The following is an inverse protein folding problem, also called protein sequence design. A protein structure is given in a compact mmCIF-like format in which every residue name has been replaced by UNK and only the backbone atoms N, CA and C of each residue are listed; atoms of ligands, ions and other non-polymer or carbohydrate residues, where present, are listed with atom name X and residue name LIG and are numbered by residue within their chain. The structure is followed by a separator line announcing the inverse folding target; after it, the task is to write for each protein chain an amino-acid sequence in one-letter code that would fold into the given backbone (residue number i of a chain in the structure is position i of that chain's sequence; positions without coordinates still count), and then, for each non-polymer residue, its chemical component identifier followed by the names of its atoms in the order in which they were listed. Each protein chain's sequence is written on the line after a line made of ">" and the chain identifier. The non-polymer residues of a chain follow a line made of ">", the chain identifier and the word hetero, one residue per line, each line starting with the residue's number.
data_IF_885524227164
#
_entry.id   IF_885524227164
#
_cell.length_a   1.000
_cell.length_b   1.000
_cell.length_c   1.000
_cell.angle_alpha   90.00
_cell.angle_beta   90.00
_cell.angle_gamma   90.00
#
_symmetry.space_group_name_H-M   'P 1'
#
loop_
_entity.id
_entity.type
_entity.pdbx_description
1 polymer ?
#
# COMPACT_ATOMS: atom_id res chain seq x y z
N UNK A 1 -0.09 9.82 4.07
CA UNK A 1 -1.11 11.02 3.68
C UNK A 1 -0.43 12.28 3.83
N UNK A 2 -0.79 13.13 2.87
CA UNK A 2 -0.51 14.63 3.51
C UNK A 2 -1.80 15.71 2.56
N UNK A 3 -2.02 17.00 2.69
CA UNK A 3 -2.58 17.69 2.37
C UNK A 3 -1.87 19.02 1.22
N UNK A 4 -2.37 19.07 -0.06
CA UNK A 4 -2.13 19.24 -1.38
C UNK A 4 -3.00 20.39 -1.82
N UNK A 5 -2.74 21.75 -2.29
CA UNK A 5 -3.94 22.19 -3.08
C UNK A 5 -5.45 22.04 -2.81
N UNK A 6 -5.74 21.79 -1.01
CA UNK A 6 -6.72 21.60 -0.49
C UNK A 6 -7.58 20.20 -0.88
N UNK A 7 -6.53 19.40 -1.07
CA UNK A 7 -7.20 17.81 -1.42
C UNK A 7 -6.30 16.89 -0.80
N UNK A 8 -6.31 15.97 -0.19
CA UNK A 8 -5.79 14.80 0.82
C UNK A 8 -4.94 13.89 0.10
N UNK A 9 -3.73 14.39 -0.55
CA UNK A 9 -2.69 13.03 -1.49
C UNK A 9 -2.34 12.01 -0.12
N UNK A 10 -2.68 10.73 -1.45
CA UNK A 10 -2.12 9.65 -0.98
C UNK A 10 -1.27 8.65 -2.05
N UNK A 11 -0.93 7.76 -2.06
CA UNK A 11 -0.30 6.55 -2.86
C UNK A 11 -0.69 5.45 -2.82
N UNK A 12 0.19 4.59 -3.32
CA UNK A 12 -0.71 3.16 -3.60
C UNK A 12 -0.31 2.24 -1.72
N UNK A 13 0.80 2.82 -1.22
CA UNK A 13 1.01 2.02 0.22
C UNK A 13 -0.30 2.99 1.18
N UNK A 14 -0.36 3.79 0.90
CA UNK A 14 -1.51 4.54 1.52
C UNK A 14 -3.08 3.55 1.56
N UNK A 15 -3.37 3.21 0.03
CA UNK A 15 -4.18 2.32 -0.59
C UNK A 15 -4.41 1.19 0.22
N UNK A 16 -2.89 0.51 0.32
CA UNK A 16 -2.66 -0.94 1.25
C UNK A 16 -3.23 -0.77 2.61
N UNK A 17 -2.37 0.26 2.92
CA UNK A 17 -2.62 0.58 4.38
C UNK A 17 -4.35 0.58 4.58
N UNK A 18 -5.13 1.29 4.12
CA UNK A 18 -6.42 1.29 4.55
C UNK A 18 -7.07 -0.02 3.86
N UNK A 19 -6.64 -0.92 3.18
CA UNK A 19 -7.10 -2.39 2.69
C UNK A 19 -6.81 -2.97 3.81
N UNK A 20 -6.03 -2.83 4.92
CA UNK A 20 -5.21 -3.81 5.98
C UNK A 20 -5.33 -3.58 6.98
N UNK A 21 -5.19 -2.35 7.60
CA UNK A 21 -4.97 -1.50 8.88
C UNK A 21 -5.87 -0.18 9.29
N UNK A 22 -6.89 -0.54 9.92
CA UNK A 22 -7.29 0.67 10.19
C UNK A 22 -6.42 1.86 10.84
N UNK A 23 -6.04 1.32 11.86
CA UNK A 23 -4.18 2.01 12.51
C UNK A 23 -3.77 2.89 11.80
N UNK A 24 -3.10 2.22 10.90
CA UNK A 24 -2.08 3.09 9.94
C UNK A 24 -2.94 3.71 9.26
N UNK A 25 -4.28 4.12 9.24
CA UNK A 25 -4.62 4.97 8.55
C UNK A 25 -5.49 6.26 9.44
N UNK A 26 -6.11 5.80 10.13
CA UNK A 26 -5.81 6.82 11.55
C UNK A 26 -4.95 7.46 12.06
N UNK A 27 -3.80 7.44 12.03
CA UNK A 27 -2.62 7.61 12.25
C UNK A 27 -2.07 8.47 11.14
N UNK A 28 -2.34 8.36 10.42
CA UNK A 28 -1.82 9.41 9.12
C UNK A 28 -2.73 9.98 8.97
N UNK A 29 -4.00 10.29 9.06
CA UNK A 29 -5.02 11.08 9.04
C UNK A 29 -4.75 12.34 10.63
N UNK A 30 -4.52 11.65 11.31
CA UNK A 30 -4.16 12.45 12.78
C UNK A 30 -3.22 13.16 12.41
N UNK A 31 -2.04 12.49 12.20
CA UNK A 31 -0.84 13.20 11.67
C UNK A 31 -0.90 14.51 10.60
N UNK A 32 -1.78 14.46 9.57
CA UNK A 32 -1.70 15.23 8.78
C UNK A 32 -2.95 16.56 8.76
N UNK A 33 -3.71 16.10 9.90
CA UNK A 33 -4.83 17.27 10.87
C UNK A 33 -3.81 18.21 11.40
N UNK A 34 -2.39 17.52 11.91
CA UNK A 34 -1.58 18.65 12.77
C UNK A 34 -1.85 18.35 14.52
N UNK A 35 -2.43 17.05 14.74
CA UNK A 35 -2.74 17.20 16.18
C UNK A 35 -1.70 16.91 17.21
N UNK A 36 -1.34 18.14 17.74
CA UNK A 36 -0.32 18.08 18.96
C UNK A 36 0.55 17.15 19.41
N UNK A 37 -0.57 16.50 20.21
CA UNK A 37 0.27 14.93 21.13
C UNK A 37 0.30 13.96 20.02
N UNK A 38 -0.28 14.44 19.26
CA UNK A 38 0.22 12.96 17.92
C UNK A 38 1.62 13.08 17.33
N UNK A 39 1.82 14.40 16.98
CA UNK A 39 2.95 15.03 16.28
C UNK A 39 4.11 14.78 17.42
N UNK A 40 3.95 14.47 18.83
CA UNK A 40 4.94 14.88 19.55
C UNK A 40 5.19 13.42 20.01
N UNK A 41 4.13 12.44 19.61
CA UNK A 41 4.81 11.20 20.01
C UNK A 41 5.17 10.19 18.95
N UNK A 42 4.69 10.83 17.53
CA UNK A 42 5.30 10.75 16.53
C UNK A 42 7.17 10.59 16.00
N UNK A 43 7.34 12.21 16.42
CA UNK A 43 8.29 13.11 16.44
C UNK A 43 9.68 11.81 16.61
N UNK A 44 9.95 11.23 17.79
CA UNK A 44 11.35 10.19 17.85
C UNK A 44 11.80 9.49 16.73
N UNK A 45 10.02 8.89 16.05
CA UNK A 45 10.43 7.58 15.32
C UNK A 45 10.96 8.59 14.05
N UNK A 46 10.30 9.43 13.66
CA UNK A 46 10.04 10.45 12.38
C UNK A 46 11.99 10.55 12.15
N UNK A 47 12.49 11.17 13.10
CA UNK A 47 13.76 11.74 13.46
C UNK A 47 14.33 10.56 12.73
N UNK A 48 14.15 9.36 13.95
CA UNK A 48 15.30 7.95 13.50
C UNK A 48 14.87 7.80 11.75
N UNK A 49 13.75 7.78 11.29
CA UNK A 49 13.59 7.66 9.80
C UNK A 49 14.08 8.85 8.80
N UNK A 50 13.94 9.85 9.14
CA UNK A 50 14.85 10.73 8.30
C UNK A 50 16.68 10.44 8.86
N UNK A 51 16.74 10.27 9.35
CA UNK A 51 18.17 9.94 9.67
C UNK A 51 18.85 8.73 9.13
N UNK A 52 18.01 7.91 9.27
CA UNK A 52 17.49 6.23 8.04
C UNK A 52 18.27 6.91 7.07
N UNK A 53 17.14 7.55 6.30
CA UNK A 53 17.30 8.26 4.63
C UNK A 53 18.46 8.71 4.61
N UNK A 54 18.76 9.71 5.69
CA UNK A 54 20.48 10.61 5.57
C UNK A 54 21.29 9.89 5.00
N UNK A 55 21.29 8.79 6.12
CA UNK A 55 22.48 7.83 6.17
C UNK A 55 22.17 6.70 5.02
N UNK A 56 21.39 6.68 4.19
CA UNK A 56 20.78 5.43 3.17
C UNK A 56 20.54 3.86 3.37
N UNK A 57 20.14 3.92 4.80
CA UNK A 57 19.74 2.63 5.50
C UNK A 57 18.28 2.59 5.25
N UNK A 58 17.64 3.43 5.11
CA UNK A 58 16.01 3.33 5.03
C UNK A 58 15.60 2.43 4.13
N UNK A 59 16.59 1.63 3.13
CA UNK A 59 16.20 1.17 2.30
C UNK A 59 16.31 -0.52 2.36
N UNK A 60 15.26 -1.38 2.66
CA UNK A 60 15.35 -3.14 2.67
C UNK A 60 16.21 -3.25 1.99
N UNK A 61 16.36 -4.59 1.75
CA UNK A 61 17.26 -5.49 1.07
C UNK A 61 15.77 -5.75 -0.38
N UNK A 62 14.82 -6.13 -0.11
CA UNK A 62 13.58 -6.24 -0.75
C UNK A 62 13.51 -5.38 -1.79
N UNK A 63 13.47 -4.34 -1.57
CA UNK A 63 13.26 -2.45 -2.07
C UNK A 63 14.86 -2.20 -3.22
N UNK A 64 15.62 -2.84 -2.42
CA UNK A 64 16.87 -2.27 -3.66
C UNK A 64 17.10 -3.78 -4.70
N UNK A 65 16.36 -4.80 -4.15
CA UNK A 65 16.14 -5.85 -5.61
C UNK A 65 15.20 -5.35 -6.29
N UNK A 66 14.27 -4.68 -5.64
CA UNK A 66 13.20 -4.18 -6.53
C UNK A 66 13.57 -2.74 -7.48
N UNK A 67 14.27 -2.39 -7.12
CA UNK A 67 15.16 -0.94 -8.18
C UNK A 67 15.63 -2.03 -9.39
N UNK A 68 16.56 -2.99 -8.64
CA UNK A 68 17.47 -3.27 -9.61
C UNK A 68 16.87 -4.20 -10.48
N UNK A 69 16.11 -4.73 -10.43
CA UNK A 69 14.83 -5.42 -11.06
C UNK A 69 14.15 -4.55 -12.34
N UNK A 70 13.74 -3.40 -11.73
CA UNK A 70 12.86 -2.55 -12.71
C UNK A 70 14.17 -2.33 -13.68
N UNK A 71 14.97 -1.55 -13.03
CA UNK A 71 16.31 -0.93 -13.70
C UNK A 71 16.66 -2.21 -15.21
N UNK A 72 16.84 -3.35 -14.76
CA UNK A 72 17.16 -4.82 -15.75
C UNK A 72 16.07 -4.49 -16.45
N UNK A 73 14.29 -4.20 -16.71
CA UNK A 73 13.33 -4.92 -17.52
C UNK A 73 13.42 -3.18 -18.46
N UNK A 74 13.83 -2.46 -17.97
CA UNK A 74 13.82 -1.08 -18.53
C UNK A 74 14.86 -1.11 -19.56
N UNK A 75 16.32 -1.33 -19.23
CA UNK A 75 17.64 -2.06 -20.52
C UNK A 75 17.16 -2.85 -21.12
N UNK A 76 16.47 -3.94 -20.90
CA UNK A 76 16.03 -4.97 -22.17
C UNK A 76 14.93 -4.69 -22.86
N UNK A 77 14.29 -3.58 -22.78
CA UNK A 77 13.07 -3.64 -23.24
C UNK A 77 13.85 -2.08 -24.59
N UNK A 78 14.99 -1.56 -23.97
CA UNK A 78 15.44 -0.52 -24.58
C UNK A 78 16.31 -1.27 -25.60
N UNK A 79 17.03 -2.43 -25.20
CA UNK A 79 17.97 -3.15 -25.56
C UNK A 79 17.17 -3.90 -26.84
N UNK A 80 16.05 -4.06 -27.09
CA UNK A 80 15.08 -5.16 -27.52
C UNK A 80 14.31 -4.44 -28.77
N UNK A 81 13.64 -3.59 -27.96
CA UNK A 81 12.43 -2.21 -29.19
C UNK A 81 13.09 -1.19 -29.31
N UNK A 82 14.18 -0.54 -28.84
CA UNK A 82 14.90 0.93 -29.03
C UNK A 82 14.23 1.94 -28.54
N UNK A 83 14.95 3.06 -28.50
CA UNK A 83 14.31 4.15 -27.80
C UNK A 83 13.27 5.27 -28.38
N UNK A 84 13.05 5.17 -29.58
CA UNK A 84 11.77 5.21 -30.82
C UNK A 84 10.17 4.37 -30.12
N UNK A 85 10.54 3.36 -28.85
CA UNK A 85 9.69 2.60 -28.82
C UNK A 85 9.19 2.72 -27.44
N UNK A 86 10.53 3.25 -26.27
CA UNK A 86 10.33 2.86 -25.29
C UNK A 86 11.22 4.36 -24.37
N UNK A 87 10.03 5.46 -24.33
CA UNK A 87 10.39 6.46 -23.73
C UNK A 87 10.13 6.88 -22.45
N UNK A 88 10.85 7.49 -22.00
CA UNK A 88 10.11 8.43 -20.49
C UNK A 88 9.62 9.62 -19.93
N UNK A 89 9.29 10.57 -19.48
CA UNK A 89 8.99 11.98 -19.52
C UNK A 89 10.60 12.31 -18.67
N UNK A 90 10.95 13.58 -19.31
CA UNK A 90 12.44 14.25 -18.36
C UNK A 90 12.83 14.28 -17.34
N UNK A 91 11.37 14.63 -16.52
CA UNK A 91 11.33 14.65 -15.04
C UNK A 91 10.99 13.11 -14.16
N UNK A 92 11.40 11.86 -14.12
CA UNK A 92 10.40 10.83 -13.57
C UNK A 92 9.49 11.48 -12.84
N UNK A 93 8.36 10.67 -13.56
CA UNK A 93 6.95 10.70 -11.91
C UNK A 93 5.98 12.09 -13.02
N UNK A 94 6.70 13.07 -13.76
CA UNK A 94 6.00 14.26 -14.18
C UNK A 94 4.58 13.75 -14.79
N UNK A 95 3.37 14.29 -14.15
CA UNK A 95 2.13 13.69 -15.27
C UNK A 95 2.23 14.48 -16.08
N UNK A 96 1.76 15.80 -16.36
CA UNK A 96 1.96 16.45 -17.91
C UNK A 96 2.60 15.71 -19.05
N UNK A 97 4.19 15.49 -18.43
CA UNK A 97 4.76 15.09 -20.08
C UNK A 97 4.51 13.64 -19.84
N UNK A 98 3.99 13.11 -18.90
CA UNK A 98 3.41 11.89 -19.19
C UNK A 98 2.24 11.71 -20.14
N UNK A 99 1.28 12.40 -19.91
CA UNK A 99 0.28 12.78 -20.68
C UNK A 99 0.62 13.13 -22.44
N UNK A 100 1.17 13.76 -22.34
CA UNK A 100 1.93 14.70 -23.67
C UNK A 100 2.68 13.55 -24.29
N UNK A 101 2.80 12.18 -23.75
CA UNK A 101 3.32 11.23 -24.22
C UNK A 101 2.79 10.32 -24.87
N UNK A 102 1.84 9.99 -23.88
CA UNK A 102 0.37 9.16 -24.64
C UNK A 102 -0.50 9.82 -25.37
N UNK A 103 -0.72 10.86 -25.58
CA UNK A 103 -1.07 12.02 -26.33
C UNK A 103 -0.82 11.55 -28.07
N UNK A 104 1.03 11.62 -27.70
CA UNK A 104 1.61 11.15 -29.07
C UNK A 104 1.41 9.67 -29.22
N UNK A 105 0.77 9.05 -28.79
CA UNK A 105 0.94 7.91 -29.32
C UNK A 105 2.32 6.86 -28.80
N UNK A 106 3.30 7.10 -28.10
CA UNK A 106 4.54 6.77 -27.42
C UNK A 106 3.99 5.21 -26.98
N UNK A 107 4.37 4.60 -27.44
CA UNK A 107 4.15 2.71 -27.24
C UNK A 107 4.59 2.46 -26.35
N UNK A 108 5.78 2.58 -25.43
CA UNK A 108 6.18 2.02 -24.13
C UNK A 108 6.53 3.43 -23.32
N UNK A 109 5.72 4.07 -22.30
CA UNK A 109 6.05 4.84 -20.92
C UNK A 109 6.92 4.43 -20.08
N UNK A 110 7.98 4.64 -19.42
CA UNK A 110 8.14 3.89 -18.24
C UNK A 110 8.67 5.16 -17.45
N UNK A 111 8.46 5.16 -15.91
CA UNK A 111 8.78 6.08 -14.87
C UNK A 111 7.67 7.34 -14.91
N UNK A 112 6.69 7.24 -15.74
CA UNK A 112 5.80 7.74 -15.82
C UNK A 112 5.13 8.20 -14.91
N UNK A 113 4.20 9.76 -15.26
CA UNK A 113 3.50 9.82 -13.41
C UNK A 113 1.79 9.69 -13.75
N UNK A 114 1.22 9.07 -13.13
CA UNK A 114 0.08 9.60 -13.17
C UNK A 114 -1.10 10.14 -11.94
N UNK A 115 -2.22 10.46 -12.18
CA UNK A 115 -2.82 11.01 -11.15
C UNK A 115 -4.32 11.00 -11.14
N UNK A 116 -4.95 10.89 -10.08
CA UNK A 116 -6.44 11.37 -10.10
C UNK A 116 -7.02 11.58 -9.18
N UNK A 117 -8.13 12.73 -9.13
CA UNK A 117 -8.51 13.48 -7.90
C UNK A 117 -9.89 12.85 -8.10
N UNK A 118 -9.86 12.40 -6.92
CA UNK A 118 -11.44 11.77 -6.60
C UNK A 118 -12.21 12.36 -5.23
N UNK A 119 -13.63 12.75 -5.16
CA UNK A 119 -14.18 12.95 -3.75
C UNK A 119 -12.79 13.33 -2.47
N UNK A 120 -12.49 14.54 -3.16
CA UNK A 120 -11.70 15.67 -2.14
C UNK A 120 -10.18 14.23 -1.81
N UNK A 121 -10.07 13.80 -2.80
CA UNK A 121 -8.34 13.10 -2.43
C UNK A 121 -7.79 13.28 -3.96
N UNK A 122 -6.54 13.25 -3.85
CA UNK A 122 -5.37 13.24 -4.66
C UNK A 122 -4.41 12.38 -4.98
N UNK A 123 -5.00 10.59 -5.86
CA UNK A 123 -3.87 10.27 -6.17
C UNK A 123 -2.55 10.32 -6.62
N UNK A 124 -1.82 9.99 -6.55
CA UNK A 124 -0.34 10.05 -7.30
C UNK A 124 0.72 9.07 -7.13
N UNK A 125 0.60 8.68 -8.07
CA UNK A 125 1.56 7.31 -8.40
C UNK A 125 2.21 7.16 -9.82
N UNK A 126 3.17 6.43 -9.49
CA UNK A 126 4.38 5.97 -10.97
C UNK A 126 4.04 4.53 -10.83
N UNK A 127 3.38 4.44 -12.69
CA UNK A 127 3.48 2.83 -12.99
C UNK A 127 5.04 2.50 -13.07
N UNK A 128 5.51 1.34 -13.81
CA UNK A 128 6.51 1.28 -13.96
C UNK A 128 6.63 1.06 -15.16
N UNK A 129 5.30 0.68 -15.95
CA UNK A 129 5.42 0.92 -17.33
C UNK A 129 3.44 1.34 -17.81
N UNK A 130 3.69 1.88 -18.38
CA UNK A 130 2.58 2.35 -19.12
C UNK A 130 2.34 2.26 -20.50
N UNK A 131 1.57 1.25 -21.13
CA UNK A 131 2.25 0.50 -22.43
C UNK A 131 0.51 0.68 -23.28
N UNK A 132 0.78 1.02 -24.37
CA UNK A 132 -0.50 1.39 -25.41
C UNK A 132 -1.12 0.32 -25.95
N UNK A 133 -2.12 0.08 -25.91
CA UNK A 133 -2.96 -1.12 -26.84
C UNK A 133 -3.03 -1.31 -27.64
N UNK A 134 -1.62 -0.95 -28.77
CA UNK A 134 -0.87 -1.80 -30.04
C UNK A 134 0.24 -2.10 -29.66
N UNK A 135 0.34 -2.17 -28.40
CA UNK A 135 1.74 -3.16 -28.09
C UNK A 135 1.39 -4.38 -27.18
N UNK A 136 2.46 -5.17 -26.93
CA UNK A 136 2.44 -6.06 -25.76
C UNK A 136 3.60 -6.42 -25.27
N UNK A 137 3.97 -6.85 -24.32
CA UNK A 137 5.18 -7.35 -23.16
C UNK A 137 5.22 -8.65 -23.11
N UNK A 138 6.14 -9.41 -23.39
CA UNK A 138 6.50 -10.56 -23.63
C UNK A 138 7.85 -10.50 -23.09
N UNK A 139 8.08 -11.84 -22.56
CA UNK A 139 9.59 -12.72 -22.32
C UNK A 139 10.06 -13.68 -23.94
N UNK A 140 11.43 -12.96 -24.07
CA UNK A 140 11.73 -13.79 -25.06
C UNK A 140 13.24 -13.95 -25.39
N UNK A 141 13.76 -15.36 -24.41
CA UNK A 141 14.89 -15.61 -24.21
C UNK A 141 15.19 -14.89 -22.62
N UNK A 142 14.04 -14.70 -22.04
CA UNK A 142 14.28 -14.30 -20.73
C UNK A 142 14.92 -13.05 -20.48
N UNK A 143 14.74 -12.36 -21.31
CA UNK A 143 14.32 -10.84 -21.37
C UNK A 143 13.07 -10.67 -21.72
N UNK A 144 12.69 -9.11 -21.38
CA UNK A 144 11.61 -8.44 -21.52
C UNK A 144 11.71 -7.78 -22.91
N UNK A 145 10.75 -7.67 -23.89
CA UNK A 145 10.71 -7.34 -24.80
C UNK A 145 9.39 -7.19 -25.33
N UNK A 146 9.10 -5.89 -26.09
CA UNK A 146 8.12 -5.28 -26.78
C UNK A 146 7.74 -5.62 -28.23
N UNK A 147 6.55 -5.93 -28.84
CA UNK A 147 6.31 -5.70 -29.97
C UNK A 147 4.37 -5.07 -30.70
N UNK A 148 4.49 -4.99 -31.62
CA UNK A 148 3.43 -4.65 -31.71
C UNK A 148 2.03 -5.48 -31.86
N UNK A 149 0.62 -5.54 -31.75
CA UNK A 149 -0.12 -6.38 -31.93
C UNK A 149 -0.86 -6.13 -33.49
N UNK A 150 -1.59 -7.22 -33.97
CA UNK A 150 -1.70 -7.95 -34.99
C UNK A 150 -3.42 -6.70 -36.04
N UNK A 151 -3.27 -5.69 -35.11
CA UNK A 151 -4.34 -4.86 -34.82
C UNK A 151 -4.61 -3.63 -34.64
N UNK A 152 -3.76 -2.43 -35.47
CA UNK A 152 -3.77 -1.15 -34.72
C UNK A 152 -4.95 -0.48 -34.71
N UNK A 153 -5.75 0.25 -33.44
CA UNK A 153 -6.83 0.88 -33.35
C UNK A 153 -6.69 2.35 -34.03
N UNK A 154 -5.63 2.96 -34.10
CA UNK A 154 -5.10 4.28 -34.01
C UNK A 154 -6.23 5.25 -32.81
N UNK A 155 -6.01 4.45 -31.91
CA UNK A 155 -6.54 5.31 -30.61
C UNK A 155 -5.57 5.09 -29.82
N UNK A 156 -5.22 6.18 -28.78
CA UNK A 156 -4.03 6.50 -28.01
C UNK A 156 -4.50 6.06 -26.39
N UNK A 157 -4.96 4.50 -26.52
CA UNK A 157 -5.35 4.48 -25.33
C UNK A 157 -4.18 3.27 -24.69
N UNK A 158 -4.24 3.18 -23.30
CA UNK A 158 -3.14 2.66 -22.98
C UNK A 158 -3.39 1.51 -21.53
N UNK A 159 -2.78 0.49 -21.27
CA UNK A 159 -2.35 -0.37 -20.34
C UNK A 159 -1.50 0.44 -19.35
N UNK A 160 -1.56 -0.33 -17.55
CA UNK A 160 -1.13 -0.42 -16.66
C UNK A 160 -0.19 -1.76 -16.07
N UNK A 161 1.14 -1.18 -16.50
CA UNK A 161 2.00 -2.23 -15.79
C UNK A 161 2.78 -1.75 -14.72
N UNK A 162 3.26 -3.18 -13.48
CA UNK A 162 4.00 -3.06 -12.38
C UNK A 162 4.61 -4.19 -12.65
N UNK A 163 6.26 -4.04 -12.38
CA UNK A 163 7.25 -4.95 -11.99
C UNK A 163 7.86 -4.86 -10.73
N UNK A 164 7.85 -6.54 -10.35
CA UNK A 164 7.84 -7.00 -8.75
C UNK A 164 8.65 -8.30 -8.78
N UNK A 165 9.37 -7.66 -8.00
CA UNK A 165 10.92 -8.49 -8.44
C UNK A 165 10.28 -10.14 -7.72
N UNK A 166 9.33 -10.13 -6.65
CA UNK A 166 8.82 -11.09 -6.06
C UNK A 166 8.32 -12.21 -7.51
N UNK A 167 8.49 -13.45 -7.08
CA UNK A 167 7.79 -14.59 -8.33
C UNK A 167 6.31 -14.99 -8.68
N UNK A 168 5.93 -13.81 -7.57
CA UNK A 168 4.29 -14.42 -7.36
C UNK A 168 3.24 -13.18 -7.35
N UNK A 169 2.29 -12.96 -8.23
CA UNK A 169 1.07 -11.56 -7.43
C UNK A 169 0.92 -11.59 -6.24
N UNK A 170 0.45 -10.67 -6.04
CA UNK A 170 -0.03 -10.30 -4.27
C UNK A 170 -1.22 -9.60 -4.56
N UNK A 171 -2.31 -9.83 -3.58
CA UNK A 171 -3.29 -9.33 -3.47
C UNK A 171 -3.08 -7.52 -3.43
N UNK A 172 -2.32 -7.55 -2.69
CA UNK A 172 -1.40 -5.60 -2.62
C UNK A 172 -0.65 -5.16 -4.07
N UNK A 173 -0.55 -5.97 -4.73
CA UNK A 173 0.22 -5.51 -5.73
C UNK A 173 -1.40 -5.42 -7.11
N UNK A 174 -1.87 -6.33 -6.86
CA UNK A 174 -3.51 -5.93 -7.86
C UNK A 174 -4.04 -4.43 -7.38
N UNK A 175 -4.00 -4.44 -6.33
CA UNK A 175 -4.42 -2.93 -5.91
C UNK A 175 -3.80 -1.35 -6.12
N UNK A 176 -2.53 -1.52 -6.47
CA UNK A 176 -1.61 -0.62 -7.18
C UNK A 176 -2.31 -0.74 -8.33
N UNK A 177 -1.81 -1.44 -9.25
CA UNK A 177 -2.76 -1.42 -10.53
C UNK A 177 -3.84 -1.42 -10.96
N UNK A 178 -4.74 -1.85 -10.34
CA UNK A 178 -6.09 -0.86 -10.50
C UNK A 178 -6.07 0.43 -9.63
N UNK A 179 -5.62 1.26 -9.24
CA UNK A 179 -5.27 2.26 -8.92
C UNK A 179 -4.97 3.38 -10.51
N UNK A 180 -4.01 2.90 -11.18
CA UNK A 180 -3.46 3.11 -11.89
C UNK A 180 -4.40 2.87 -13.57
N UNK A 181 -5.21 1.42 -13.62
CA UNK A 181 -6.33 1.75 -14.32
C UNK A 181 -7.23 3.00 -13.99
N UNK A 182 -7.35 3.35 -13.15
CA UNK A 182 -8.99 3.91 -12.54
C UNK A 182 -7.95 5.28 -12.87
N UNK A 183 -7.03 5.77 -12.48
CA UNK A 183 -6.46 7.12 -12.60
C UNK A 183 -6.27 7.56 -14.49
N UNK A 184 -5.67 6.24 -15.83
CA UNK A 184 -6.00 5.95 -16.87
C UNK A 184 -7.29 6.54 -17.55
N UNK A 185 -8.50 6.10 -16.68
CA UNK A 185 -9.24 6.32 -17.49
C UNK A 185 -9.95 7.57 -16.92
N UNK A 186 -9.64 8.09 -16.14
CA UNK A 186 -9.95 9.55 -15.53
C UNK A 186 -9.09 10.39 -15.95
N UNK A 187 -8.11 10.06 -16.65
CA UNK A 187 -7.65 10.82 -17.76
C UNK A 187 -7.85 10.87 -19.06
N UNK A 188 -8.99 9.68 -19.45
CA UNK A 188 -9.49 9.38 -20.96
C UNK A 188 -8.62 8.17 -21.42
N UNK A 189 -7.47 7.93 -21.02
CA UNK A 189 -6.03 7.28 -21.60
C UNK A 189 -6.33 5.64 -21.36
N UNK A 190 -7.70 5.26 -20.65
CA UNK A 190 -7.62 3.81 -20.46
C UNK A 190 -8.30 2.84 -21.73
N UNK A 191 -7.52 2.01 -22.12
CA UNK A 191 -7.93 1.21 -23.12
C UNK A 191 -8.78 0.41 -22.92
N UNK A 192 -10.16 -0.16 -23.26
CA UNK A 192 -11.86 -0.36 -23.17
C UNK A 192 -10.80 -2.22 -23.36
N UNK A 193 -11.69 -3.21 -22.89
CA UNK A 193 -11.44 -4.40 -22.84
C UNK A 193 -10.26 -5.19 -22.90
N UNK A 194 -9.04 -4.54 -22.37
CA UNK A 194 -7.97 -5.33 -22.53
C UNK A 194 -7.26 -5.82 -20.91
N UNK A 195 -6.60 -6.44 -20.75
CA UNK A 195 -5.94 -6.68 -20.00
C UNK A 195 -5.11 -5.93 -19.25
N UNK A 196 -4.64 -5.69 -18.26
CA UNK A 196 -3.30 -5.21 -17.19
C UNK A 196 -2.56 -5.94 -16.45
N UNK A 197 -1.55 -5.97 -16.07
CA UNK A 197 -0.29 -6.78 -15.65
C UNK A 197 0.59 -6.06 -14.56
N UNK A 198 1.26 -7.73 -14.14
CA UNK A 198 2.63 -7.61 -13.28
C UNK A 198 3.57 -7.88 -14.17
N UNK A 199 5.14 -8.03 -14.05
CA UNK A 199 5.94 -8.37 -14.44
C UNK A 199 6.66 -8.78 -13.64
N UNK A 200 6.74 -10.02 -13.12
CA UNK A 200 7.45 -10.82 -11.99
C UNK A 200 8.83 -11.34 -12.55
N UNK A 201 9.56 -10.82 -11.19
CA UNK A 201 11.04 -11.64 -10.81
C UNK A 201 10.98 -12.94 -11.33
N UNK A 202 10.12 -13.93 -11.61
CA UNK A 202 9.82 -15.22 -12.16
C UNK A 202 9.85 -15.40 -14.14
N UNK A 203 10.22 -14.37 -14.41
CA UNK A 203 9.74 -13.69 -16.03
C UNK A 203 9.24 -13.99 -16.48
N UNK A 204 7.99 -13.79 -15.96
CA UNK A 204 6.79 -14.32 -16.23
C UNK A 204 5.87 -12.73 -16.23
N UNK A 205 4.49 -13.01 -17.10
CA UNK A 205 3.96 -11.62 -16.94
C UNK A 205 2.46 -12.43 -16.49
N UNK A 206 1.91 -11.50 -15.45
CA UNK A 206 1.02 -11.96 -15.13
C UNK A 206 -0.38 -10.94 -15.39
N UNK A 207 -1.32 -11.26 -15.71
CA UNK A 207 -2.10 -10.32 -16.65
C UNK A 207 -3.81 -10.21 -15.98
N UNK A 208 -4.54 -9.52 -15.85
CA UNK A 208 -5.78 -9.42 -14.90
C UNK A 208 -6.87 -8.20 -15.50
N UNK A 209 -7.99 -8.92 -15.35
CA UNK A 209 -8.93 -8.11 -16.14
C UNK A 209 -9.86 -6.99 -14.99
N UNK A 210 -9.94 -5.76 -15.70
CA UNK A 210 -9.98 -4.80 -14.60
C UNK A 210 -11.12 -5.06 -13.55
N UNK A 211 -12.54 -6.33 -14.25
CA UNK A 211 -13.58 -6.70 -12.79
C UNK A 211 -12.59 -7.50 -11.92
N UNK A 212 -11.12 -7.79 -12.06
CA UNK A 212 -10.70 -8.50 -11.04
C UNK A 212 -10.39 -7.53 -9.84
N UNK A 213 -9.46 -6.59 -10.29
CA UNK A 213 -8.43 -5.52 -9.51
C UNK A 213 -9.68 -4.25 -9.48
N UNK A 214 -10.14 -3.53 -10.43
CA UNK A 214 -10.70 -2.13 -10.11
C UNK A 214 -12.15 -2.54 -8.73
N UNK A 215 -12.82 -3.40 -9.38
CA UNK A 215 -13.77 -3.71 -7.60
C UNK A 215 -13.25 -3.77 -6.14
N UNK A 216 -12.09 -4.00 -5.99
CA UNK A 216 -11.30 -4.23 -5.02
C UNK A 216 -10.38 -3.12 -4.86
N UNK A 217 -10.19 -2.39 -5.58
CA UNK A 217 -9.09 -0.82 -5.31
C UNK A 217 -10.14 -0.16 -5.20
N UNK A 218 -11.60 0.10 -5.73
CA UNK A 218 -12.45 1.14 -5.41
C UNK A 218 -12.72 0.58 -3.44
N UNK A 219 -13.53 -0.23 -3.50
CA UNK A 219 -13.45 -0.53 -1.93
C UNK A 219 -12.30 -0.09 -1.20
N UNK A 220 -11.22 -0.19 -1.29
CA UNK A 220 -9.93 -0.13 -0.82
C UNK A 220 -9.96 1.75 -0.73
N UNK A 221 -10.39 2.44 -1.93
CA UNK A 221 -10.09 3.88 -1.66
C UNK A 221 -11.46 4.15 -0.69
N UNK A 222 -12.46 4.24 -1.13
CA UNK A 222 -13.74 4.36 -0.95
C UNK A 222 -13.35 4.43 1.21
N UNK A 223 -12.57 3.94 1.65
CA UNK A 223 -11.95 3.83 2.99
C UNK A 223 -11.38 5.26 3.49
N UNK A 224 -10.14 5.48 2.47
CA UNK A 224 -9.20 6.62 2.73
C UNK A 224 -10.40 7.65 2.59
N UNK A 225 -11.49 7.69 1.69
CA UNK A 225 -12.79 8.97 1.13
C UNK A 225 -13.32 9.30 2.73
N UNK A 226 -13.84 7.80 2.76
CA UNK A 226 -14.83 8.27 4.32
C UNK A 226 -14.16 8.23 5.64
N UNK A 227 -12.52 7.81 5.49
CA UNK A 227 -12.14 8.40 6.69
C UNK A 227 -11.85 10.40 6.41
N UNK A 228 -11.31 10.70 5.89
CA UNK A 228 -11.01 11.82 4.97
C UNK A 228 -12.02 12.91 5.13
N UNK A 229 -13.16 12.40 4.54
CA UNK A 229 -14.54 13.04 5.01
C UNK A 229 -14.66 13.12 6.35
N UNK A 230 -14.73 12.43 6.92
CA UNK A 230 -15.01 12.40 8.45
C UNK A 230 -13.86 13.41 8.83
N UNK A 231 -12.50 13.33 8.50
CA UNK A 231 -11.72 13.81 9.42
C UNK A 231 -11.84 15.46 8.91
N UNK A 232 -12.17 15.88 7.58
CA UNK A 232 -12.68 17.30 7.61
C UNK A 232 -13.90 17.74 7.83
N UNK A 233 -15.26 16.87 8.27
CA UNK A 233 -15.99 17.48 8.84
C UNK A 233 -15.69 17.53 10.55
N UNK A 234 -14.94 17.29 11.13
CA UNK A 234 -14.48 16.63 12.57
C UNK A 234 -13.49 18.28 12.26
N UNK A 235 -12.55 18.80 11.37
CA UNK A 235 -12.14 20.00 11.69
C UNK A 235 -12.68 21.07 11.24
N UNK A 236 -13.96 20.99 10.47
CA UNK A 236 -14.82 22.46 10.13
C UNK A 236 -15.54 22.60 11.57
N UNK A 237 -15.79 21.77 12.31
CA UNK A 237 -16.83 22.04 13.09
C UNK A 237 -15.67 21.94 14.64
N UNK A 238 -14.34 22.01 14.79
CA UNK A 238 -13.24 22.28 15.73
C UNK A 238 -13.33 21.33 16.45
N UNK A 239 -13.85 19.53 16.29
CA UNK A 239 -14.33 18.06 17.31
C UNK A 239 -12.88 17.40 16.70
N UNK A 240 -12.01 17.85 17.32
CA UNK A 240 -10.98 16.46 16.59
C UNK A 240 -10.91 15.69 17.97
N UNK A 241 -11.60 15.58 18.47
CA UNK A 241 -11.57 14.24 19.57
C UNK A 241 -11.24 13.01 19.01
N UNK A 242 -11.81 12.29 18.51
CA UNK A 242 -11.32 11.21 17.96
C UNK A 242 -10.31 11.16 17.38
N UNK A 243 -9.70 12.04 16.55
CA UNK A 243 -8.03 12.21 16.23
C UNK A 243 -6.92 12.64 17.44
N UNK A 244 -7.49 12.38 18.44
CA UNK A 244 -6.53 12.80 19.37
C UNK A 244 -6.01 11.48 19.92
N UNK A 245 -4.73 12.11 20.90
CA UNK A 245 -3.65 10.55 20.83
C UNK A 245 -4.81 9.67 22.17
N UNK A 246 -5.69 9.86 22.97
CA UNK A 246 -6.59 9.34 23.74
C UNK A 246 -7.16 8.15 23.17
N UNK A 247 -7.78 8.69 22.16
CA UNK A 247 -8.73 7.81 21.31
C UNK A 247 -8.04 7.27 20.23
N UNK A 248 -6.91 6.95 19.67
CA UNK A 248 -6.10 6.62 18.77
C UNK A 248 -5.66 5.34 19.52
N UNK A 249 -5.25 4.21 18.44
CA UNK A 249 -4.82 2.61 18.06
C UNK A 249 -3.48 3.12 18.20
N UNK A 250 -2.36 2.73 18.97
CA UNK A 250 -0.70 3.41 19.02
C UNK A 250 0.09 2.40 18.07
N UNK A 251 -0.33 0.61 18.15
CA UNK A 251 -0.18 -0.36 17.33
C UNK A 251 -1.04 -0.60 16.37
N UNK A 252 -0.46 -1.56 15.67
CA UNK A 252 -1.40 -1.85 14.68
C UNK A 252 -1.60 -3.38 15.42
N UNK A 253 -3.01 -3.45 14.95
CA UNK A 253 -3.63 -4.76 15.79
C UNK A 253 -3.42 -6.40 15.30
N UNK A 254 -2.23 -6.19 14.37
CA UNK A 254 -1.69 -7.66 14.00
C UNK A 254 -0.31 -7.31 13.51
N UNK A 255 0.83 -7.64 14.25
CA UNK A 255 2.41 -7.75 13.59
C UNK A 255 2.39 -7.42 12.26
N UNK A 256 1.84 -8.40 11.40
CA UNK A 256 2.29 -9.22 10.03
C UNK A 256 1.84 -6.91 9.04
N UNK A 257 0.71 -6.55 9.86
CA UNK A 257 0.25 -4.98 9.18
C UNK A 257 1.49 -4.04 9.34
N UNK A 258 2.38 -4.80 10.09
CA UNK A 258 4.07 -3.55 10.49
C UNK A 258 4.66 -4.04 9.64
N UNK A 259 4.26 -4.59 8.32
CA UNK A 259 5.08 -4.81 7.49
C UNK A 259 4.95 -4.15 6.41
N UNK A 260 4.21 -3.26 6.17
CA UNK A 260 3.99 -1.80 5.54
C UNK A 260 3.36 -0.38 6.30
N UNK A 261 3.52 -1.07 8.05
CA UNK A 261 3.10 0.23 8.54
C UNK A 261 4.18 1.80 8.27
N UNK A 262 3.62 2.90 8.30
CA UNK A 262 5.06 4.11 8.63
C UNK A 262 5.60 4.01 9.90
N UNK A 263 5.22 3.27 10.82
CA UNK A 263 6.02 3.82 12.32
C UNK A 263 5.51 2.29 12.99
N UNK A 264 6.63 1.18 12.22
CA UNK A 264 6.40 -0.19 13.24
C UNK A 264 7.26 -0.32 14.23
N UNK A 265 8.39 0.25 14.30
CA UNK A 265 9.15 0.67 16.03
C UNK A 265 8.52 1.24 16.80
N UNK A 266 7.58 2.70 16.65
CA UNK A 266 6.25 2.91 17.45
C UNK A 266 5.32 2.04 17.85
N UNK A 267 5.09 0.84 16.87
CA UNK A 267 4.01 -0.27 17.28
C UNK A 267 4.83 -1.28 18.53
N UNK A 268 5.99 -1.29 18.11
CA UNK A 268 6.61 -2.39 18.79
C UNK A 268 6.80 -1.73 20.21
N UNK A 269 7.17 -0.61 20.49
CA UNK A 269 7.52 0.01 21.89
C UNK A 269 5.95 -0.06 22.63
N UNK A 270 4.87 0.30 21.70
CA UNK A 270 3.67 0.93 22.21
C UNK A 270 3.46 -0.49 22.35
N UNK A 271 3.34 -2.06 22.02
CA UNK A 271 3.20 -3.13 22.32
C UNK A 271 3.63 -3.51 23.69
N UNK A 272 4.84 -3.55 23.87
CA UNK A 272 5.68 -3.67 24.92
C UNK A 272 4.92 -2.82 26.03
N UNK A 273 4.53 -1.56 26.05
CA UNK A 273 4.11 -0.29 27.13
C UNK A 273 3.01 -0.81 27.32
N UNK A 274 1.76 -1.37 26.87
CA UNK A 274 0.64 -1.80 27.02
C UNK A 274 0.69 -3.35 27.56
N UNK A 275 1.80 -4.09 27.69
CA UNK A 275 1.72 -5.68 27.67
C UNK A 275 0.55 -5.80 26.68
N UNK A 276 0.54 -5.91 25.73
CA UNK A 276 -0.61 -6.18 24.10
C UNK A 276 -0.28 -7.60 24.27
N UNK A 277 -1.72 -8.48 24.46
CA UNK A 277 -1.49 -9.88 24.10
C UNK A 277 -1.61 -10.05 22.47
N UNK A 278 -1.20 -9.33 21.22
CA UNK A 278 -0.87 -9.39 20.15
C UNK A 278 0.59 -9.95 20.24
N UNK A 279 1.26 -9.42 21.42
CA UNK A 279 3.03 -10.14 21.11
C UNK A 279 2.89 -11.86 21.51
N UNK A 280 1.92 -12.03 21.95
CA UNK A 280 1.81 -13.48 22.23
C UNK A 280 1.94 -14.48 20.72
N UNK A 281 3.29 -15.39 20.59
CA UNK A 281 3.46 -16.04 19.67
C UNK A 281 2.13 -16.60 18.86
N UNK A 282 1.63 -16.54 17.70
CA UNK A 282 0.70 -17.25 16.85
C UNK A 282 -0.77 -16.71 17.60
N UNK A 283 -1.29 -16.24 18.59
CA UNK A 283 -2.15 -15.39 18.67
C UNK A 283 -3.24 -15.03 17.55
N UNK A 284 -4.17 -15.05 17.19
CA UNK A 284 -4.98 -14.21 16.04
C UNK A 284 -5.96 -13.19 16.55
N UNK A 285 -6.55 -12.45 16.48
CA UNK A 285 -7.27 -11.33 16.18
C UNK A 285 -8.62 -12.01 17.77
N UNK A 286 -9.14 -12.86 16.91
CA UNK A 286 -10.26 -13.20 17.67
C UNK A 286 -10.03 -14.19 18.37
N UNK A 287 -8.60 -14.60 19.32
CA UNK A 287 -8.96 -15.21 20.26
C UNK A 287 -8.57 -13.56 21.55
N UNK A 288 -7.51 -12.60 20.88
CA UNK A 288 -7.34 -11.00 21.89
C UNK A 288 -8.73 -10.84 22.01
N UNK A 289 -9.94 -10.87 20.81
CA UNK A 289 -11.28 -10.10 21.24
C UNK A 289 -12.00 -11.53 22.29
N UNK A 290 -11.82 -12.20 22.06
CA UNK A 290 -12.53 -12.95 22.80
C UNK A 290 -12.04 -12.96 24.39
N UNK A 291 -10.65 -13.15 24.37
CA UNK A 291 -10.12 -12.37 26.09
C UNK A 291 -10.27 -11.30 26.46
N UNK A 292 -10.59 -10.41 25.54
CA UNK A 292 -11.03 -9.16 26.24
C UNK A 292 -12.34 -8.95 26.36
N UNK A 293 -13.10 -9.69 25.78
CA UNK A 293 -14.48 -9.68 26.50
C UNK A 293 -14.74 -10.22 27.51
N UNK A 294 -13.70 -10.80 28.42
CA UNK A 294 -13.86 -11.55 29.94
C UNK A 294 -12.77 -10.64 30.53
N UNK A 295 -12.05 -9.31 29.85
CA UNK A 295 -11.40 -8.22 30.90
C UNK A 295 -10.21 -8.45 30.84
N UNK A 296 -9.83 -9.99 30.17
CA UNK A 296 -8.26 -10.28 29.95
C UNK A 296 -7.63 -9.47 28.59
N UNK A 297 -7.06 -8.28 29.23
CA UNK A 297 -6.47 -7.39 28.08
C UNK A 297 -5.15 -7.16 27.68
N UNK A 298 -4.45 -7.81 28.61
CA UNK A 298 -2.83 -7.76 28.58
C UNK A 298 -2.29 -9.28 29.09
N UNK A 299 -0.88 -9.35 28.08
CA UNK A 299 -0.34 -10.65 29.03
C UNK A 299 0.04 -11.10 30.22
N UNK A 300 0.33 -10.26 31.14
CA UNK A 300 0.36 -10.63 32.37
C UNK A 300 -1.30 -11.00 33.16
N UNK A 301 -1.81 -10.40 32.82
CA UNK A 301 -3.53 -10.15 32.76
C UNK A 301 -3.90 -12.13 32.98
N UNK A 302 -3.90 -12.26 31.53
CA UNK A 302 -3.68 -13.41 30.68
C UNK A 302 -3.07 -14.74 31.71
N UNK A 303 -1.56 -14.35 32.02
CA UNK A 303 -0.42 -15.55 32.62
C UNK A 303 -1.48 -15.82 33.77
N UNK A 304 -2.22 -15.05 34.30
CA UNK A 304 -2.43 -15.60 36.07
C UNK A 304 -3.61 -15.66 35.89
N UNK A 305 -4.48 -15.51 35.02
CA UNK A 305 -6.06 -16.15 35.02
C UNK A 305 -6.34 -17.58 35.12
N UNK A 306 -7.53 -18.05 35.51
CA UNK A 306 -7.42 -19.23 36.48
C UNK A 306 -8.05 -20.17 35.13
N UNK A 307 -8.47 -21.12 35.51
CA UNK A 307 -9.21 -22.09 34.58
C UNK A 307 -10.59 -21.40 34.54
N UNK A 308 -11.60 -21.03 35.05
CA UNK A 308 -12.49 -20.47 35.26
C UNK A 308 -13.04 -18.90 34.39
N UNK A 309 -11.84 -18.56 34.48
CA UNK A 309 -11.97 -16.94 33.45
C UNK A 309 -11.70 -17.76 31.70
N UNK A 310 -11.61 -18.56 31.69
CA UNK A 310 -11.51 -19.11 30.48
C UNK A 310 -12.90 -18.52 29.74
N UNK A 311 -12.82 -17.19 28.54
CA UNK A 311 -13.98 -17.26 27.68
C UNK A 311 -14.39 -18.56 27.15
N UNK A 312 -16.32 -18.60 26.91
CA UNK A 312 -17.24 -19.53 26.49
C UNK A 312 -16.80 -19.53 25.21
N UNK A 313 -16.59 -18.70 24.55
CA UNK A 313 -16.78 -18.65 22.87
C UNK A 313 -14.77 -19.59 22.72
N UNK A 314 -13.99 -19.67 23.74
CA UNK A 314 -12.87 -20.46 23.35
C UNK A 314 -12.41 -21.75 24.32
N UNK A 315 -11.65 -22.41 23.16
CA UNK A 315 -11.90 -23.66 23.63
C UNK A 315 -10.65 -23.80 24.95
N UNK A 316 -10.78 -25.12 25.72
CA UNK A 316 -10.01 -24.92 26.74
C UNK A 316 -8.33 -25.14 26.60
N UNK A 317 -8.04 -26.03 25.61
CA UNK A 317 -7.05 -26.74 24.54
C UNK A 317 -6.41 -25.10 24.26
N UNK A 318 -6.74 -24.27 23.52
CA UNK A 318 -6.40 -22.95 22.99
C UNK A 318 -5.81 -21.89 24.29
N UNK A 319 -6.93 -22.18 24.99
CA UNK A 319 -6.87 -21.21 26.67
C UNK A 319 -5.62 -21.98 27.16
N UNK A 320 -5.36 -22.67 27.53
CA UNK A 320 -4.72 -23.13 28.20
C UNK A 320 -2.88 -23.00 27.40
N UNK A 321 -3.15 -23.34 25.85
CA UNK A 321 -1.79 -23.31 25.33
C UNK A 321 -1.30 -21.17 24.95
N UNK A 322 -2.53 -20.69 24.94
CA UNK A 322 -2.52 -19.20 24.96
C UNK A 322 -1.82 -18.36 26.36
N UNK A 323 -2.59 -19.20 27.19
CA UNK A 323 -1.85 -18.88 28.61
C UNK A 323 -0.71 -18.93 29.04
N UNK A 324 0.23 -20.07 28.76
CA UNK A 324 1.09 -21.05 29.15
C UNK A 324 2.20 -20.32 27.96
N UNK A 325 1.87 -19.60 26.88
CA UNK A 325 2.68 -18.92 25.88
C UNK A 325 2.61 -17.53 27.10
N UNK A 326 1.87 -17.22 27.19
CA UNK A 326 2.38 -15.45 28.00
C UNK A 326 2.81 -15.57 29.50
N UNK A 327 2.29 -16.81 30.09
CA UNK A 327 3.42 -17.69 31.43
C UNK A 327 5.06 -17.61 31.03
N UNK A 328 5.61 -17.67 29.66
CA UNK A 328 6.72 -18.12 29.56
C UNK A 328 6.97 -17.19 28.67
N UNK A 329 6.69 -15.57 28.37
CA UNK A 329 7.01 -14.40 27.92
C UNK A 329 6.98 -13.10 28.45
N UNK A 330 6.07 -13.47 29.90
CA UNK A 330 6.01 -12.94 30.91
C UNK A 330 7.39 -12.53 32.08
#
# INVERSE_FOLDING_TARGET
>A
MYIRENLWSFNTRDLMRASSCDHCTMISVARTLGESGVLAKLKPYEDEILEAKRLGEDTSLAQKYGILFEDALIKELLSSAGEDVVKRPAVDGDIQETIDLMGSGTPIIYQGGLKREFEGTLFSGRPDFIVHRDWELLFVDGKLNARKTSTPTGENLYTAWDAKYGGQAKPAYLLQVGLYVDALESLGFKAEGVRHGLILGSRTIETFEEIEIVPAMRLARAKIVSVVAHAKEAQEAADLVEFSPDNLLWHCPAKSNCDICEYPDLCADDRLATDDLVQIANITQSQIAKLTSVGISTMKALAIAADEDKPAKLTEETFLKVRRQAQAQV
#
